data_IF_700451557097
#
_entry.id   IF_700451557097
#
_cell.length_a   1.000
_cell.length_b   1.000
_cell.length_c   1.000
_cell.angle_alpha   90.00
_cell.angle_beta   90.00
_cell.angle_gamma   90.00
#
_symmetry.space_group_name_H-M   'P 1'
#
loop_
_entity.id
_entity.type
_entity.pdbx_description
1 polymer ?
#
# COMPACT_ATOMS: atom_id res chain seq x y z
N UNK A 1 5.10 3.71 24.33
CA UNK A 1 4.61 2.76 25.16
C UNK A 1 3.23 2.63 24.68
N UNK A 2 2.56 1.34 23.88
CA UNK A 2 1.44 1.41 22.60
C UNK A 2 0.04 1.85 23.05
N UNK A 3 -0.28 2.70 24.20
CA UNK A 3 -1.24 3.13 24.83
C UNK A 3 -1.84 3.86 24.85
N UNK A 4 -0.74 5.26 24.22
CA UNK A 4 -1.11 6.62 24.32
C UNK A 4 -0.88 7.37 22.67
N UNK A 5 -1.24 8.13 22.26
CA UNK A 5 -1.59 8.16 20.79
C UNK A 5 -1.43 10.08 21.03
N UNK A 6 -0.31 11.05 20.45
CA UNK A 6 -0.52 12.34 20.45
C UNK A 6 -1.12 12.98 19.05
N UNK A 7 -1.89 13.60 19.52
CA UNK A 7 -2.75 14.80 18.25
C UNK A 7 -2.72 15.74 18.14
N UNK A 8 -1.99 16.34 16.92
CA UNK A 8 -1.64 17.60 16.90
C UNK A 8 -2.26 18.51 15.74
N UNK A 9 -2.67 19.98 16.17
CA UNK A 9 -3.46 21.05 15.19
C UNK A 9 -3.30 22.34 15.30
N UNK A 10 -4.41 23.02 15.08
CA UNK A 10 -4.33 24.71 14.82
C UNK A 10 -4.19 25.19 16.26
N UNK A 11 -4.28 26.03 16.33
CA UNK A 11 -3.83 27.25 17.72
C UNK A 11 -2.88 26.49 18.43
N UNK A 12 -1.74 25.82 18.32
CA UNK A 12 -0.58 25.14 18.91
C UNK A 12 -1.42 23.99 19.69
N UNK A 13 -2.60 23.43 19.26
CA UNK A 13 -3.22 22.57 20.02
C UNK A 13 -1.73 21.06 20.26
N UNK A 14 -1.86 20.47 21.19
CA UNK A 14 -1.45 19.00 21.42
C UNK A 14 -2.45 18.66 22.52
N UNK A 15 -2.94 17.15 21.96
CA UNK A 15 -3.98 16.52 22.83
C UNK A 15 -3.13 14.97 23.17
N UNK A 16 -3.42 14.24 23.83
CA UNK A 16 -3.19 13.27 24.25
C UNK A 16 -3.70 12.19 24.35
N UNK A 17 -4.50 11.10 23.49
CA UNK A 17 -5.37 10.39 23.83
C UNK A 17 -4.59 8.81 24.63
N UNK A 18 -5.32 8.35 25.16
CA UNK A 18 -5.08 7.47 26.05
C UNK A 18 -6.23 5.95 25.94
N UNK A 19 -5.68 4.79 25.26
CA UNK A 19 -6.16 3.80 24.62
C UNK A 19 -6.94 2.93 25.98
N UNK A 20 -6.24 2.87 27.10
CA UNK A 20 -6.52 2.17 28.23
C UNK A 20 -8.13 2.72 28.75
N UNK A 21 -8.80 3.95 28.28
CA UNK A 21 -9.77 4.16 29.20
C UNK A 21 -10.70 4.99 28.20
N UNK A 22 -9.95 5.45 26.88
CA UNK A 22 -10.58 5.95 25.74
C UNK A 22 -10.62 7.32 25.79
N UNK A 23 -9.83 8.08 26.69
CA UNK A 23 -10.16 9.70 27.01
C UNK A 23 -9.29 10.71 25.99
N UNK A 24 -9.11 11.44 25.89
CA UNK A 24 -8.64 12.52 25.17
C UNK A 24 -8.50 13.74 26.17
N UNK A 25 -6.97 14.08 26.27
CA UNK A 25 -6.71 14.94 27.34
C UNK A 25 -5.55 16.03 26.62
N UNK A 26 -5.83 17.30 27.56
CA UNK A 26 -5.13 18.71 26.67
C UNK A 26 -3.64 18.04 27.01
N UNK A 27 -2.56 17.64 26.47
CA UNK A 27 -1.23 17.68 26.24
C UNK A 27 -0.38 18.91 26.56
N UNK A 28 -0.53 19.54 25.75
CA UNK A 28 0.20 20.65 25.61
C UNK A 28 -0.52 22.28 25.50
N UNK A 29 -0.12 23.39 25.94
CA UNK A 29 -1.26 24.46 26.38
C UNK A 29 -0.78 25.32 25.42
N UNK A 30 -1.70 26.54 24.83
CA UNK A 30 -1.16 27.50 23.75
C UNK A 30 -0.05 28.31 24.27
N UNK A 31 0.13 27.88 25.88
CA UNK A 31 1.62 28.91 26.27
C UNK A 31 2.52 28.37 25.63
N UNK A 32 2.92 27.22 24.85
CA UNK A 32 4.17 26.37 24.85
C UNK A 32 4.38 26.52 23.03
N UNK A 33 3.35 26.40 22.58
CA UNK A 33 3.62 26.27 20.87
C UNK A 33 2.62 27.92 20.24
N UNK A 34 2.47 29.01 20.96
CA UNK A 34 1.89 30.03 20.38
C UNK A 34 0.26 29.28 19.81
N UNK A 35 0.15 30.65 18.81
CA UNK A 35 -0.72 30.03 17.66
C UNK A 35 -0.30 29.35 16.75
N UNK A 36 1.13 28.44 16.57
CA UNK A 36 1.22 27.89 15.36
C UNK A 36 0.57 26.95 14.99
N UNK A 37 0.35 26.38 13.66
CA UNK A 37 -0.48 25.72 13.12
C UNK A 37 0.55 24.83 13.04
N UNK A 38 0.18 23.34 13.73
CA UNK A 38 0.79 22.24 14.25
C UNK A 38 0.46 21.26 13.26
N UNK A 39 1.14 20.59 12.23
CA UNK A 39 1.18 19.46 11.45
C UNK A 39 1.34 18.03 11.49
N UNK A 40 2.03 17.98 12.48
CA UNK A 40 3.33 16.24 12.29
C UNK A 40 3.73 16.00 13.41
N UNK A 41 3.24 15.28 14.11
CA UNK A 41 3.83 14.45 15.48
C UNK A 41 4.03 13.11 14.94
N UNK A 42 5.81 12.65 15.54
CA UNK A 42 5.95 11.28 15.54
C UNK A 42 6.84 10.83 16.88
N UNK A 43 6.68 10.00 17.45
CA UNK A 43 7.41 9.67 18.56
C UNK A 43 8.85 9.25 18.12
N UNK A 44 9.69 9.43 18.89
CA UNK A 44 11.43 9.14 18.63
C UNK A 44 11.32 7.13 18.51
N UNK A 45 12.21 6.47 18.30
CA UNK A 45 12.29 4.90 18.18
C UNK A 45 12.45 4.33 19.82
N UNK A 46 12.66 5.01 20.30
CA UNK A 46 12.36 4.56 22.22
C UNK A 46 11.40 4.91 22.88
N UNK A 47 10.59 6.07 22.04
CA UNK A 47 9.37 6.40 22.71
C UNK A 47 9.38 7.63 24.15
N UNK A 48 10.83 8.14 24.36
CA UNK A 48 11.03 8.81 25.22
C UNK A 48 10.41 10.37 25.03
N UNK A 49 10.63 11.11 23.78
CA UNK A 49 10.27 12.22 23.09
C UNK A 49 9.22 11.87 21.96
N UNK A 50 8.31 13.07 21.69
CA UNK A 50 7.78 13.25 20.29
C UNK A 50 8.16 14.21 19.39
N UNK A 51 8.65 14.25 18.16
CA UNK A 51 8.64 15.39 17.87
C UNK A 51 7.44 16.39 16.71
N UNK A 52 7.02 17.14 17.42
CA UNK A 52 6.14 18.17 16.84
C UNK A 52 6.56 18.98 16.02
N UNK A 53 6.27 18.75 14.47
CA UNK A 53 6.16 19.87 13.24
C UNK A 53 5.17 20.74 13.11
N UNK A 54 5.50 22.11 12.79
CA UNK A 54 4.25 22.93 12.60
C UNK A 54 4.94 24.10 11.01
N UNK A 55 4.23 25.21 11.23
CA UNK A 55 3.98 26.00 10.52
C UNK A 55 5.54 26.84 10.70
N UNK A 56 6.50 27.69 9.19
CA UNK A 56 7.22 28.21 9.69
C UNK A 56 8.79 27.51 10.01
N UNK A 57 8.81 25.92 9.77
CA UNK A 57 9.60 25.46 9.86
C UNK A 57 10.27 24.78 11.67
N UNK A 58 9.13 25.04 12.81
CA UNK A 58 9.52 24.87 13.37
C UNK A 58 9.55 23.69 14.17
N UNK A 59 10.26 23.00 14.62
CA UNK A 59 10.19 21.75 15.33
C UNK A 59 10.63 21.97 16.97
N UNK A 60 9.59 21.00 17.09
CA UNK A 60 9.36 20.70 19.10
C UNK A 60 10.33 19.19 19.45
N UNK A 61 10.82 19.02 20.36
CA UNK A 61 10.70 17.51 20.98
C UNK A 61 10.06 18.11 22.48
N UNK A 62 9.08 16.88 22.54
CA UNK A 62 8.04 17.12 23.19
C UNK A 62 7.99 15.85 24.55
N UNK A 63 8.04 15.91 25.89
CA UNK A 63 7.91 15.00 26.26
C UNK A 63 6.95 15.42 27.46
N UNK A 64 6.30 14.29 28.35
CA UNK A 64 5.54 14.66 29.39
C UNK A 64 6.57 14.69 30.70
N UNK A 65 6.28 15.20 31.90
CA UNK A 65 7.77 15.24 32.96
C UNK A 65 6.58 14.02 34.24
N UNK A 66 7.91 13.67 34.92
CA UNK A 66 7.31 12.67 36.15
C UNK A 66 6.16 13.21 36.99
N UNK A 67 6.87 14.54 37.21
CA UNK A 67 6.21 15.67 38.47
C UNK A 67 4.67 15.66 37.94
N UNK A 68 4.11 15.67 36.51
CA UNK A 68 2.97 16.45 35.77
C UNK A 68 3.19 17.56 34.93
N UNK A 69 2.79 18.18 34.02
CA UNK A 69 3.20 19.24 33.25
C UNK A 69 4.36 18.50 31.89
N UNK A 70 4.41 19.46 31.39
CA UNK A 70 4.61 19.00 30.18
C UNK A 70 6.17 19.85 29.53
N UNK A 71 7.33 18.91 28.67
CA UNK A 71 8.53 19.69 28.07
C UNK A 71 8.42 19.83 26.65
N UNK A 72 8.82 20.98 26.33
CA UNK A 72 8.79 21.54 24.94
C UNK A 72 10.12 22.19 24.30
N UNK A 73 11.17 21.64 23.67
CA UNK A 73 12.21 22.65 23.52
C UNK A 73 12.34 22.65 21.84
N UNK A 74 12.65 23.87 21.36
CA UNK A 74 12.51 23.96 20.20
C UNK A 74 14.25 23.37 19.49
N UNK A 75 14.38 22.51 18.15
CA UNK A 75 15.47 22.13 17.89
C UNK A 75 16.06 23.81 17.11
N UNK A 76 17.30 23.23 17.01
CA UNK A 76 18.11 24.67 16.37
C UNK A 76 18.01 24.19 14.65
N UNK A 77 18.11 24.87 14.03
CA UNK A 77 18.78 24.81 12.14
C UNK A 77 17.49 24.62 11.42
N UNK A 78 16.23 25.01 12.32
CA UNK A 78 14.81 25.31 11.55
C UNK A 78 14.63 25.65 9.99
N UNK A 79 13.99 25.09 9.13
CA UNK A 79 13.55 25.44 7.89
C UNK A 79 12.95 26.39 7.99
N UNK A 80 12.76 27.29 6.72
CA UNK A 80 12.02 28.67 6.59
C UNK A 80 10.41 28.12 5.91
N UNK A 81 10.02 27.28 5.79
CA UNK A 81 8.65 26.49 5.18
C UNK A 81 8.24 25.40 6.50
N UNK A 82 7.09 25.49 5.70
CA UNK A 82 6.16 24.59 6.93
C UNK A 82 6.83 22.73 7.07
N UNK A 83 6.57 22.25 8.19
CA UNK A 83 6.84 21.17 8.30
C UNK A 83 5.67 19.90 8.12
N UNK A 84 5.75 19.46 7.08
CA UNK A 84 4.44 18.92 6.85
C UNK A 84 4.35 17.13 7.55
N UNK A 85 5.50 16.86 7.46
CA UNK A 85 5.48 15.31 8.83
C UNK A 85 6.66 14.83 9.07
N UNK A 86 6.99 13.98 9.93
CA UNK A 86 8.08 13.73 10.51
C UNK A 86 7.73 12.06 10.89
N UNK A 87 9.04 11.32 10.67
CA UNK A 87 8.26 9.76 10.74
C UNK A 87 9.91 9.11 11.39
N UNK A 88 9.73 8.60 12.55
CA UNK A 88 10.99 8.01 13.21
C UNK A 88 11.61 6.80 13.38
N UNK A 89 12.34 6.02 12.77
CA UNK A 89 13.26 4.67 12.56
C UNK A 89 13.15 4.04 13.93
N UNK A 90 12.13 3.12 13.80
CA UNK A 90 11.98 2.33 14.94
C UNK A 90 13.52 1.75 15.45
N UNK A 91 13.53 1.79 16.73
CA UNK A 91 14.61 1.12 17.42
C UNK A 91 16.56 2.38 17.26
N UNK A 92 15.94 2.86 17.03
CA UNK A 92 17.22 4.38 16.09
C UNK A 92 16.59 5.65 16.72
N UNK A 93 16.97 6.47 17.77
CA UNK A 93 16.27 8.19 17.96
C UNK A 93 16.88 8.86 16.26
N UNK A 94 16.61 8.09 15.26
CA UNK A 94 16.77 8.82 13.95
C UNK A 94 15.15 9.25 13.97
N UNK A 95 14.81 10.16 12.93
CA UNK A 95 13.64 10.52 12.36
C UNK A 95 14.24 11.39 10.97
N UNK A 96 12.86 11.66 9.95
CA UNK A 96 12.81 12.08 8.82
C UNK A 96 11.71 13.53 9.13
N UNK A 97 12.66 14.07 8.15
CA UNK A 97 11.47 15.26 8.26
C UNK A 97 11.25 15.80 6.88
N UNK A 98 9.56 16.22 6.18
CA UNK A 98 9.19 16.91 4.81
C UNK A 98 8.98 17.78 5.56
N UNK A 99 9.70 19.26 4.32
CA UNK A 99 9.60 20.30 4.60
C UNK A 99 8.36 20.44 2.91
N UNK A 100 7.87 21.69 2.69
CA UNK A 100 7.18 22.01 2.13
C UNK A 100 8.03 22.80 0.68
N UNK A 101 9.45 23.24 1.27
CA UNK A 101 9.94 24.20 0.65
C UNK A 101 11.49 23.60 0.77
N UNK A 102 11.99 23.54 2.21
CA UNK A 102 13.54 23.01 2.76
C UNK A 102 13.57 21.40 2.52
N UNK A 103 12.93 21.10 1.60
CA UNK A 103 13.49 19.72 1.19
C UNK A 103 12.94 18.58 2.21
N UNK A 104 13.84 17.91 2.69
CA UNK A 104 14.24 16.31 3.77
C UNK A 104 14.85 16.45 4.64
N UNK A 105 14.50 16.32 5.88
CA UNK A 105 15.65 16.53 6.76
C UNK A 105 15.71 15.50 7.54
N UNK A 106 17.06 15.39 8.61
CA UNK A 106 17.12 13.76 9.39
C UNK A 106 17.69 14.81 10.75
N UNK A 107 16.65 14.20 11.57
CA UNK A 107 17.16 14.89 13.35
C UNK A 107 17.69 13.40 14.31
N UNK A 108 18.88 13.22 14.40
CA UNK A 108 19.63 12.57 15.42
C UNK A 108 19.66 12.19 16.59
N UNK A 109 20.01 11.15 16.91
CA UNK A 109 19.79 10.82 18.52
C UNK A 109 20.36 12.49 19.22
N UNK A 110 21.35 13.32 18.85
CA UNK A 110 21.19 14.09 20.02
C UNK A 110 20.10 15.42 19.96
N UNK A 111 19.23 14.86 19.13
CA UNK A 111 17.96 16.02 18.90
C UNK A 111 18.30 17.61 17.28
N UNK A 112 19.63 17.06 17.04
CA UNK A 112 19.77 17.95 16.04
C UNK A 112 19.06 17.88 14.33
N UNK A 113 18.92 18.63 13.71
CA UNK A 113 18.53 18.91 12.51
C UNK A 113 18.91 18.49 11.18
N UNK A 114 19.57 18.56 10.37
CA UNK A 114 20.52 18.32 9.36
C UNK A 114 19.38 18.30 7.95
N UNK A 115 19.84 19.38 7.10
CA UNK A 115 18.91 19.44 5.78
C UNK A 115 19.59 18.60 4.55
N UNK A 116 19.32 17.16 4.06
CA UNK A 116 19.88 16.55 3.23
C UNK A 116 19.67 16.57 2.06
N UNK A 117 18.68 17.20 1.61
CA UNK A 117 18.34 17.68 0.34
C UNK A 117 17.16 17.69 -0.41
N UNK A 118 16.90 17.57 -1.43
CA UNK A 118 15.66 17.10 -1.79
C UNK A 118 14.69 18.53 -2.32
N UNK A 119 15.36 19.68 -2.33
CA UNK A 119 14.75 21.01 -2.79
C UNK A 119 14.14 21.54 -3.42
N UNK A 120 12.83 22.31 -3.20
CA UNK A 120 12.43 22.52 -4.96
C UNK A 120 11.55 21.13 -5.07
N UNK A 121 11.05 20.62 -4.50
CA UNK A 121 10.01 19.66 -4.67
C UNK A 121 9.28 19.73 -3.48
N UNK A 122 7.43 20.09 -3.10
CA UNK A 122 6.50 19.83 -2.23
C UNK A 122 6.16 18.58 -1.79
N UNK A 123 7.48 18.17 -0.64
CA UNK A 123 7.50 17.05 0.25
C UNK A 123 6.35 17.23 1.03
N UNK A 124 5.05 16.42 0.93
CA UNK A 124 3.88 16.37 1.82
C UNK A 124 3.73 15.24 3.13
N UNK A 125 4.30 14.64 2.85
CA UNK A 125 4.17 13.20 3.76
C UNK A 125 5.63 11.91 3.85
N UNK A 126 5.84 11.58 4.85
CA UNK A 126 6.61 10.63 5.00
C UNK A 126 6.59 9.54 6.05
N UNK A 127 6.90 8.08 5.47
CA UNK A 127 6.93 7.30 6.19
C UNK A 127 8.24 6.22 6.34
N UNK A 128 8.59 5.99 7.74
CA UNK A 128 9.49 4.82 7.98
C UNK A 128 9.41 3.57 8.18
N UNK A 129 9.23 2.45 7.57
CA UNK A 129 9.16 0.69 7.91
C UNK A 129 10.07 0.69 9.85
N UNK A 130 8.51 0.08 10.08
CA UNK A 130 8.84 -0.42 11.19
C UNK A 130 9.53 -1.95 11.57
N UNK A 131 10.42 -2.40 10.31
CA UNK A 131 10.99 -3.44 9.97
C UNK A 131 12.69 -2.74 10.54
N UNK A 132 13.64 -3.41 10.48
CA UNK A 132 15.24 -3.32 10.46
C UNK A 132 15.26 -2.27 9.20
N UNK A 133 14.77 -2.43 8.12
CA UNK A 133 15.22 -1.77 7.40
C UNK A 133 15.82 -0.40 7.48
N UNK A 134 16.25 0.23 7.10
CA UNK A 134 16.95 1.34 7.36
C UNK A 134 16.71 2.66 6.01
N UNK A 135 15.92 2.23 5.52
CA UNK A 135 15.32 3.21 4.48
C UNK A 135 13.61 3.38 4.06
N UNK A 136 13.30 5.09 4.53
CA UNK A 136 12.37 6.11 4.46
C UNK A 136 12.28 6.31 2.87
N UNK A 137 10.39 6.60 3.04
CA UNK A 137 10.02 7.08 2.10
C UNK A 137 9.30 8.52 2.20
N UNK A 138 9.80 9.07 1.07
CA UNK A 138 9.47 10.23 1.37
C UNK A 138 8.40 10.33 0.13
N UNK A 139 7.53 10.97 0.07
CA UNK A 139 6.41 11.25 -1.51
C UNK A 139 6.17 13.17 -1.42
N UNK A 140 6.01 13.40 -2.85
CA UNK A 140 5.72 15.14 -2.88
C UNK A 140 3.99 15.08 -3.73
N UNK A 141 3.20 16.65 -3.48
CA UNK A 141 2.24 16.40 -3.81
C UNK A 141 2.21 15.81 -5.25
N UNK A 142 3.60 16.45 -6.14
CA UNK A 142 3.44 16.40 -7.17
C UNK A 142 4.10 15.13 -8.04
N UNK A 143 3.75 14.17 -7.54
CA UNK A 143 3.78 12.63 -7.92
C UNK A 143 5.57 12.30 -7.83
N UNK A 144 6.37 13.02 -7.10
CA UNK A 144 7.88 12.65 -6.84
C UNK A 144 7.71 11.68 -5.62
N UNK A 145 8.95 10.72 -5.26
CA UNK A 145 8.91 9.53 -4.62
C UNK A 145 10.16 9.78 -4.53
N UNK A 146 10.73 10.04 -2.74
CA UNK A 146 12.57 10.02 -2.62
C UNK A 146 12.35 8.95 -1.76
N UNK A 147 13.25 7.88 -1.70
CA UNK A 147 14.35 7.03 -1.36
C UNK A 147 15.29 7.28 -0.44
N UNK A 148 15.11 7.50 1.15
CA UNK A 148 16.49 7.66 1.83
C UNK A 148 16.48 6.37 2.65
N UNK A 149 17.93 6.66 2.31
CA UNK A 149 19.01 5.42 3.14
C UNK A 149 19.24 6.11 4.26
N UNK A 150 19.35 5.90 5.12
CA UNK A 150 19.71 6.76 6.45
C UNK A 150 20.79 6.26 6.92
N UNK A 151 21.73 7.13 7.14
CA UNK A 151 23.17 6.40 8.08
C UNK A 151 22.89 6.27 9.46
N UNK A 152 23.11 5.39 9.81
CA UNK A 152 22.88 5.35 11.45
C UNK A 152 23.91 5.60 11.97
N UNK A 153 25.13 5.22 11.11
CA UNK A 153 26.80 5.67 12.49
C UNK A 153 26.69 6.94 12.65
N UNK A 154 26.30 8.05 11.20
CA UNK A 154 26.41 9.09 11.25
C UNK A 154 25.15 9.81 10.47
N UNK A 155 24.11 10.12 11.26
CA UNK A 155 22.90 10.61 10.24
C UNK A 155 23.02 11.93 9.40
N UNK A 156 24.03 12.71 9.47
CA UNK A 156 24.57 13.89 9.67
C UNK A 156 24.94 13.89 8.02
N UNK A 157 25.91 12.37 7.92
CA UNK A 157 25.86 12.14 6.55
C UNK A 157 25.08 11.83 5.59
N UNK A 158 23.27 11.22 6.06
CA UNK A 158 22.74 10.69 4.97
C UNK A 158 22.44 12.12 4.06
N UNK A 159 22.23 11.51 2.61
CA UNK A 159 22.26 12.63 1.47
C UNK A 159 21.37 12.01 0.58
N UNK A 160 20.81 12.81 -0.42
CA UNK A 160 19.94 12.61 -1.36
C UNK A 160 20.33 12.81 -2.58
N UNK A 161 20.48 12.14 -3.49
CA UNK A 161 20.61 12.35 -4.88
C UNK A 161 19.85 12.31 -5.79
N UNK A 162 19.60 13.05 -6.79
CA UNK A 162 18.26 13.45 -7.71
C UNK A 162 18.03 12.24 -8.06
N UNK A 163 19.04 10.88 -8.44
CA UNK A 163 18.76 9.71 -8.84
C UNK A 163 17.21 8.93 -7.86
N UNK A 164 17.93 9.32 -6.50
CA UNK A 164 16.91 8.77 -5.63
C UNK A 164 15.72 9.46 -5.54
N UNK A 165 15.68 10.44 -6.36
CA UNK A 165 14.01 10.85 -6.65
C UNK A 165 13.53 10.54 -7.75
N UNK A 166 12.69 9.70 -7.80
CA UNK A 166 11.79 9.23 -8.80
C UNK A 166 10.34 10.07 -9.16
N UNK A 167 10.44 10.75 -10.18
CA UNK A 167 9.06 11.03 -11.13
C UNK A 167 7.84 9.69 -11.41
N UNK A 168 7.18 9.81 -10.68
CA UNK A 168 5.44 8.56 -10.98
C UNK A 168 5.47 9.08 -12.31
N UNK A 169 5.13 8.05 -13.37
CA UNK A 169 4.25 8.36 -14.37
C UNK A 169 3.39 7.51 -14.75
N UNK A 170 2.41 8.08 -15.63
CA UNK A 170 0.86 7.10 -15.80
C UNK A 170 -0.20 7.16 -14.69
N UNK A 171 0.35 8.05 -13.52
CA UNK A 171 -0.88 8.21 -12.51
C UNK A 171 -1.44 9.60 -12.53
N UNK A 172 -2.43 9.89 -12.39
CA UNK A 172 -2.76 11.01 -12.26
C UNK A 172 -3.50 11.26 -10.52
N UNK A 173 -3.69 12.85 -10.45
CA UNK A 173 -3.82 13.42 -9.06
C UNK A 173 -2.88 13.60 -8.52
N UNK A 174 -2.76 13.88 -6.87
CA UNK A 174 -2.24 14.52 -5.79
C UNK A 174 -2.16 13.53 -5.21
N UNK A 175 -0.69 13.17 -4.39
CA UNK A 175 -0.53 12.38 -3.26
C UNK A 175 -0.64 13.01 -1.97
N UNK A 176 -1.59 12.23 -1.44
CA UNK A 176 -1.98 13.29 0.34
C UNK A 176 -1.55 12.70 1.21
N UNK A 177 -0.67 11.27 1.13
CA UNK A 177 0.09 10.46 2.03
C UNK A 177 0.43 9.22 2.38
N UNK A 178 1.02 8.81 2.50
CA UNK A 178 1.92 7.33 2.34
C UNK A 178 1.93 6.96 3.75
N UNK A 179 1.54 5.09 3.79
CA UNK A 179 2.20 4.48 5.34
C UNK A 179 2.53 3.09 4.44
N UNK A 180 3.47 2.79 5.55
CA UNK A 180 4.43 1.08 5.23
C UNK A 180 3.24 0.77 5.98
N UNK A 181 3.38 -0.67 5.89
CA UNK A 181 2.60 -1.56 6.44
C UNK A 181 3.39 -2.59 6.94
N UNK A 182 2.61 -3.26 7.73
CA UNK A 182 3.80 -4.48 8.40
C UNK A 182 4.78 -5.25 8.21
N UNK A 183 4.02 -5.55 6.64
CA UNK A 183 5.50 -6.53 6.01
C UNK A 183 5.78 -5.91 5.23
N UNK A 184 6.40 -4.15 5.11
CA UNK A 184 6.95 -3.06 4.23
C UNK A 184 6.46 -2.81 3.10
N UNK A 185 5.50 -3.47 2.79
CA UNK A 185 4.71 -2.57 1.42
C UNK A 185 4.32 -0.93 1.77
N UNK A 186 4.35 -0.12 1.00
CA UNK A 186 3.94 1.14 1.15
C UNK A 186 2.60 1.09 0.25
N UNK A 187 1.42 2.13 0.99
CA UNK A 187 0.29 2.79 0.54
C UNK A 187 0.29 4.13 0.17
N UNK A 188 0.36 4.32 -0.86
CA UNK A 188 0.01 6.07 -1.21
C UNK A 188 -1.65 6.46 -1.45
N UNK A 189 -1.80 7.47 -0.95
CA UNK A 189 -3.11 7.93 -1.02
C UNK A 189 -3.17 9.10 -1.95
N UNK A 190 -4.12 8.92 -2.84
CA UNK A 190 -4.45 10.45 -4.08
C UNK A 190 -5.53 11.05 -3.73
N UNK A 191 -5.44 12.09 -4.23
CA UNK A 191 -6.43 12.94 -4.37
C UNK A 191 -7.04 13.06 -5.76
N UNK A 192 -8.28 13.04 -6.29
CA UNK A 192 -9.44 13.13 -5.47
C UNK A 192 -9.57 11.80 -4.73
N UNK A 193 -9.30 10.46 -5.20
CA UNK A 193 -9.29 9.65 -5.12
C UNK A 193 -8.54 8.55 -5.25
N UNK A 194 -7.82 7.72 -4.81
CA UNK A 194 -6.82 6.46 -5.32
C UNK A 194 -5.98 5.85 -4.51
N UNK A 195 -5.45 4.53 -4.38
CA UNK A 195 -3.98 4.26 -3.80
C UNK A 195 -3.44 3.55 -4.75
N UNK A 196 -1.35 4.04 -4.56
CA UNK A 196 -0.96 3.21 -5.01
C UNK A 196 -0.27 2.69 -4.22
N UNK A 197 0.01 1.29 -4.31
CA UNK A 197 1.05 -0.03 -4.33
C UNK A 197 2.44 1.04 -4.68
N UNK A 198 3.63 1.16 -3.74
CA UNK A 198 4.94 1.19 -4.00
C UNK A 198 5.35 0.41 -3.29
N UNK A 199 6.61 -0.78 -4.16
CA UNK A 199 7.27 -1.82 -3.82
C UNK A 199 8.84 -1.43 -3.59
N UNK A 200 9.24 -1.21 -2.22
CA UNK A 200 10.28 -0.59 -1.70
C UNK A 200 11.81 -1.21 -2.63
N UNK A 201 11.37 -2.51 -2.90
CA UNK A 201 12.64 -3.27 -3.30
C UNK A 201 13.10 -3.37 -4.91
N UNK A 202 11.68 -3.32 -5.42
CA UNK A 202 12.17 -2.91 -6.83
C UNK A 202 12.11 -1.34 -7.29
N UNK A 203 11.44 -0.64 -6.49
CA UNK A 203 11.23 0.94 -6.69
C UNK A 203 10.39 0.48 -7.91
N UNK A 204 8.86 0.26 -7.32
CA UNK A 204 7.61 0.59 -8.74
C UNK A 204 7.00 0.50 -8.04
N UNK A 205 5.60 1.15 -8.80
CA UNK A 205 4.29 1.65 -8.20
C UNK A 205 3.25 0.68 -9.26
N UNK A 206 2.20 0.61 -8.26
CA UNK A 206 1.15 -0.19 -9.37
C UNK A 206 -0.01 0.12 -8.46
N UNK A 207 -0.86 1.19 -9.41
CA UNK A 207 -2.71 1.28 -8.77
C UNK A 207 -3.40 -0.04 -8.15
N UNK A 208 -3.56 0.25 -7.09
CA UNK A 208 -3.48 -0.56 -5.83
C UNK A 208 -5.47 -0.19 -5.65
N UNK A 209 -5.65 0.77 -5.72
CA UNK A 209 -7.40 1.36 -6.19
C UNK A 209 -7.56 2.31 -6.80
N UNK A 210 -8.00 2.32 -7.55
CA UNK A 210 -8.71 3.79 -8.48
C UNK A 210 -9.89 4.20 -8.73
N UNK A 211 -11.03 4.95 -9.05
CA UNK A 211 -12.18 5.23 -8.77
C UNK A 211 -13.38 4.07 -9.55
N UNK A 212 -12.60 3.73 -10.86
CA UNK A 212 -13.57 3.24 -11.51
C UNK A 212 -13.54 1.55 -10.84
N UNK A 213 -12.85 1.11 -10.34
CA UNK A 213 -12.47 -0.45 -9.07
C UNK A 213 -13.48 -0.10 -7.85
N UNK A 214 -13.37 1.32 -7.50
CA UNK A 214 -14.31 1.66 -6.39
C UNK A 214 -15.55 1.66 -6.71
N UNK A 215 -16.28 1.71 -7.84
CA UNK A 215 -17.51 1.63 -8.36
C UNK A 215 -18.05 0.26 -8.88
N UNK A 216 -16.89 -0.11 -9.07
CA UNK A 216 -17.27 -1.52 -10.17
C UNK A 216 -17.32 -2.73 -8.76
N UNK A 217 -16.84 -2.50 -7.75
CA UNK A 217 -17.28 -2.73 -5.99
C UNK A 217 -18.03 -2.75 -5.36
N UNK A 218 -18.70 -1.71 -6.32
CA UNK A 218 -19.48 -0.89 -5.31
C UNK A 218 -19.30 -0.71 -3.54
N UNK A 219 -17.93 -0.03 -3.65
CA UNK A 219 -17.16 0.36 -2.29
C UNK A 219 -18.12 1.79 -1.48
N UNK A 220 -18.29 1.68 -0.76
CA UNK A 220 -18.82 2.78 0.34
C UNK A 220 -17.55 3.83 -0.01
N UNK A 221 -16.82 4.05 -0.42
CA UNK A 221 -15.97 4.64 -0.03
C UNK A 221 -15.42 5.47 -1.73
N UNK A 222 -16.00 4.81 -2.62
CA UNK A 222 -16.30 5.64 -3.92
C UNK A 222 -16.50 6.99 -4.13
N UNK A 223 -15.14 7.71 -4.85
CA UNK A 223 -15.35 9.00 -4.22
C UNK A 223 -15.23 9.66 -3.45
N UNK A 224 -14.98 9.44 -2.27
CA UNK A 224 -14.53 10.26 -1.13
C UNK A 224 -12.59 10.13 -1.27
N UNK A 225 -12.44 11.18 -0.49
CA UNK A 225 -10.80 11.36 0.01
C UNK A 225 -10.38 10.54 0.71
N UNK A 226 -9.16 9.90 0.35
CA UNK A 226 -8.74 8.70 1.41
C UNK A 226 -7.60 9.57 2.17
N UNK A 227 -7.86 9.66 3.39
CA UNK A 227 -6.60 10.59 4.25
C UNK A 227 -5.68 9.63 5.33
N UNK A 228 -5.94 8.14 5.42
CA UNK A 228 -4.76 7.45 5.74
C UNK A 228 -5.28 5.84 5.42
N UNK A 229 -4.35 4.94 5.78
CA UNK A 229 -4.41 3.59 5.65
C UNK A 229 -3.41 3.10 6.74
N UNK A 230 -3.91 1.82 6.95
CA UNK A 230 -3.21 1.32 7.88
C UNK A 230 -3.57 -0.32 7.86
N UNK A 231 -2.38 -0.88 8.27
CA UNK A 231 -2.78 -2.70 8.54
C UNK A 231 -1.36 -3.56 8.16
N UNK A 232 -1.74 -5.02 7.92
CA UNK A 232 -0.62 -5.91 8.00
C UNK A 232 0.36 -6.05 6.74
N UNK A 233 -0.48 -5.91 5.62
CA UNK A 233 -0.08 -5.59 4.40
C UNK A 233 -0.63 -4.28 2.86
N UNK A 234 -0.25 -5.06 2.41
CA UNK A 234 -1.00 -4.07 1.04
C UNK A 234 -2.21 -4.76 0.75
N UNK A 235 -2.66 -6.02 1.64
CA UNK A 235 -3.83 -6.48 0.96
C UNK A 235 -4.87 -6.82 2.33
N UNK A 236 -4.46 -6.50 3.80
CA UNK A 236 -4.92 -6.38 5.00
C UNK A 236 -4.86 -5.47 5.59
N UNK A 237 -5.99 -4.54 5.77
CA UNK A 237 -5.69 -3.50 6.38
C UNK A 237 -7.20 -2.61 6.38
N UNK A 238 -7.06 -1.25 6.70
CA UNK A 238 -8.03 -0.59 6.65
C UNK A 238 -7.89 0.93 6.30
N UNK A 239 -8.57 1.61 5.58
CA UNK A 239 -8.82 2.95 5.13
C UNK A 239 -9.10 3.84 5.82
N UNK A 240 -9.37 5.64 5.90
CA UNK A 240 -10.06 6.23 6.52
C UNK A 240 -10.20 7.07 5.07
N UNK A 241 -11.57 7.92 5.05
CA UNK A 241 -11.62 8.65 4.70
C UNK A 241 -11.82 10.20 5.01
N UNK A 242 -11.51 11.42 4.37
CA UNK A 242 -11.92 12.45 5.13
C UNK A 242 -13.79 12.79 5.29
N UNK A 243 -14.71 11.69 5.01
CA UNK A 243 -16.19 11.78 5.48
C UNK A 243 -15.90 11.54 6.94
N UNK A 244 -14.63 10.40 7.49
CA UNK A 244 -14.95 9.97 8.65
C UNK A 244 -15.04 8.49 8.41
N UNK A 245 -15.50 8.33 7.10
CA UNK A 245 -15.77 6.21 6.63
C UNK A 245 -14.50 5.54 6.97
N UNK A 246 -14.35 4.78 7.87
CA UNK A 246 -13.73 3.32 8.22
C UNK A 246 -13.69 1.62 7.19
N UNK A 247 -13.15 1.62 6.68
CA UNK A 247 -13.09 0.54 5.46
C UNK A 247 -12.24 -0.42 5.66
N UNK A 248 -12.22 -1.61 6.21
CA UNK A 248 -11.60 -2.84 6.19
C UNK A 248 -11.56 -3.00 4.60
N UNK A 249 -10.17 -3.40 4.07
CA UNK A 249 -9.87 -4.44 3.27
C UNK A 249 -9.26 -5.75 3.72
N UNK A 250 -9.01 -6.89 2.85
CA UNK A 250 -8.89 -8.07 3.11
C UNK A 250 -8.65 -8.89 1.62
N UNK A 251 -7.10 -9.84 1.67
CA UNK A 251 -7.18 -10.36 0.38
C UNK A 251 -8.42 -11.37 0.26
N UNK A 252 -8.92 -11.35 -0.91
CA UNK A 252 -9.82 -12.56 -1.15
C UNK A 252 -9.38 -13.92 -0.74
N UNK A 253 -9.97 -14.35 0.87
CA UNK A 253 -9.51 -16.00 0.72
C UNK A 253 -9.39 -16.91 -0.08
N UNK A 254 -8.29 -17.66 0.17
CA UNK A 254 -7.78 -18.78 -0.66
C UNK A 254 -9.26 -19.32 -1.36
N UNK A 255 -9.56 -19.67 -0.50
CA UNK A 255 -11.22 -20.21 -0.71
C UNK A 255 -12.07 -20.18 -1.89
N UNK A 256 -11.84 -18.41 -2.25
CA UNK A 256 -12.02 -17.83 -3.65
C UNK A 256 -11.22 -18.27 -4.60
N UNK A 257 -9.95 -17.98 -4.81
CA UNK A 257 -8.71 -18.15 -5.42
C UNK A 257 -8.75 -20.12 -5.73
N UNK A 258 -9.04 -20.38 -4.60
CA UNK A 258 -9.51 -22.53 -5.00
C UNK A 258 -10.19 -22.44 -5.79
N UNK A 259 -11.37 -21.84 -5.20
CA UNK A 259 -12.97 -22.49 -6.16
C UNK A 259 -12.64 -22.37 -7.73
N UNK A 260 -11.98 -21.11 -7.87
CA UNK A 260 -11.88 -20.93 -9.94
C UNK A 260 -10.60 -21.92 -10.20
N UNK A 261 -9.98 -21.87 -9.45
CA UNK A 261 -8.92 -23.04 -9.97
C UNK A 261 -9.83 -24.54 -9.76
N UNK A 262 -10.32 -25.04 -8.91
CA UNK A 262 -11.10 -26.41 -9.18
C UNK A 262 -11.54 -26.40 -9.73
N UNK A 263 -12.57 -25.34 -10.56
CA UNK A 263 -13.65 -25.19 -11.36
C UNK A 263 -12.95 -25.19 -12.63
N UNK A 264 -11.60 -25.05 -13.03
CA UNK A 264 -11.03 -25.03 -14.27
C UNK A 264 -10.24 -26.31 -14.68
N UNK A 265 -9.99 -27.02 -13.16
CA UNK A 265 -9.22 -28.65 -12.80
C UNK A 265 -10.67 -29.33 -13.33
N UNK A 266 -11.79 -29.00 -12.36
CA UNK A 266 -12.84 -30.46 -12.95
C UNK A 266 -13.37 -30.07 -13.82
N UNK A 267 -13.37 -28.82 -14.82
CA UNK A 267 -13.63 -28.86 -16.28
C UNK A 267 -12.53 -29.76 -17.55
N UNK A 268 -10.97 -29.33 -16.81
CA UNK A 268 -10.26 -30.19 -17.78
C UNK A 268 -10.47 -32.15 -17.70
N UNK A 269 -10.86 -32.45 -15.80
CA UNK A 269 -10.93 -33.49 -15.69
C UNK A 269 -12.02 -34.11 -16.31
N UNK A 270 -13.31 -33.73 -15.76
CA UNK A 270 -14.63 -33.90 -16.75
C UNK A 270 -14.36 -33.88 -18.37
N UNK A 271 -13.87 -33.14 -19.17
CA UNK A 271 -13.80 -33.31 -20.91
C UNK A 271 -12.64 -33.89 -21.22
N UNK A 272 -11.64 -34.72 -20.38
CA UNK A 272 -10.63 -35.41 -20.62
C UNK A 272 -11.22 -36.92 -20.04
N UNK A 273 -12.08 -36.64 -19.31
CA UNK A 273 -12.42 -38.43 -19.40
C UNK A 273 -13.91 -38.66 -19.76
N UNK A 274 -14.44 -37.52 -20.19
CA UNK A 274 -15.48 -38.17 -21.23
C UNK A 274 -14.78 -38.08 -22.94
N UNK A 275 -13.21 -37.34 -23.64
CA UNK A 275 -13.00 -37.95 -24.31
C UNK A 275 -12.57 -39.22 -24.31
N UNK A 276 -11.85 -39.53 -23.28
CA UNK A 276 -11.38 -40.87 -23.18
C UNK A 276 -12.26 -41.70 -23.32
N UNK A 277 -13.61 -42.02 -22.27
CA UNK A 277 -14.23 -42.64 -22.66
C UNK A 277 -14.89 -42.90 -24.09
N UNK A 278 -15.17 -41.84 -24.59
CA UNK A 278 -15.96 -41.34 -26.09
C UNK A 278 -14.51 -42.65 -26.84
N UNK A 279 -13.54 -42.26 -26.50
CA UNK A 279 -12.14 -42.84 -27.31
C UNK A 279 -12.64 -44.85 -27.40
N UNK A 280 -12.46 -45.03 -26.28
CA UNK A 280 -12.87 -46.27 -25.52
C UNK A 280 -13.74 -47.01 -25.98
N UNK A 281 -14.90 -46.60 -26.29
CA UNK A 281 -15.91 -46.87 -26.74
C UNK A 281 -16.36 -46.77 -28.16
N UNK A 282 -15.23 -45.96 -28.84
CA UNK A 282 -15.23 -45.89 -30.75
C UNK A 282 -14.29 -47.04 -31.03
N UNK A 283 -13.56 -47.23 -30.09
CA UNK A 283 -12.24 -48.36 -30.47
C UNK A 283 -13.15 -49.68 -30.23
N UNK A 284 -13.97 -50.11 -29.20
CA UNK A 284 -14.77 -51.04 -29.11
C UNK A 284 -15.70 -51.26 -29.74
N UNK A 285 -16.45 -50.75 -30.18
CA UNK A 285 -17.65 -50.61 -30.87
C UNK A 285 -17.61 -50.40 -32.89
N UNK A 286 -17.52 -51.41 -33.34
CA UNK A 286 -16.77 -51.21 -34.97
C UNK A 286 -18.64 -49.82 -35.26
N UNK A 287 -19.50 -50.42 -34.94
CA UNK A 287 -20.52 -49.30 -35.25
C UNK A 287 -20.68 -48.31 -34.97
N UNK A 288 -19.88 -47.73 -33.80
CA UNK A 288 -20.10 -46.38 -33.19
C UNK A 288 -19.24 -45.36 -34.06
N UNK A 289 -17.71 -46.38 -34.02
CA UNK A 289 -16.50 -45.88 -34.90
C UNK A 289 -17.50 -45.09 -36.32
N UNK A 290 -17.83 -46.07 -36.71
CA UNK A 290 -18.05 -45.76 -38.34
C UNK A 290 -19.36 -44.74 -38.14
N UNK A 291 -20.48 -44.62 -37.27
CA UNK A 291 -21.51 -43.62 -37.37
C UNK A 291 -20.14 -42.12 -36.66
N UNK A 292 -19.55 -42.29 -35.69
CA UNK A 292 -18.33 -40.78 -35.15
C UNK A 292 -17.91 -40.65 -36.76
N UNK A 293 -16.81 -41.35 -37.26
CA UNK A 293 -16.25 -41.47 -38.42
C UNK A 293 -17.54 -40.43 -39.58
N UNK A 294 -18.48 -40.76 -39.82
CA UNK A 294 -19.54 -40.26 -40.77
C UNK A 294 -19.85 -38.86 -40.33
N UNK A 295 -19.62 -38.12 -38.68
CA UNK A 295 -20.09 -37.06 -38.58
C UNK A 295 -19.04 -35.90 -38.70
N UNK A 296 -17.71 -36.81 -37.77
CA UNK A 296 -16.65 -35.57 -37.54
C UNK A 296 -15.24 -36.08 -38.50
N UNK A 297 -15.12 -36.94 -39.12
CA UNK A 297 -14.54 -37.37 -40.05
C UNK A 297 -14.21 -36.82 -41.31
N UNK A 298 -12.59 -36.66 -41.69
CA UNK A 298 -12.56 -36.03 -43.18
C UNK A 298 -13.66 -36.50 -44.07
N UNK A 299 -13.51 -35.73 -45.36
CA UNK A 299 -14.57 -36.33 -46.36
C UNK A 299 -13.97 -37.72 -46.84
N UNK A 300 -12.55 -37.87 -47.16
CA UNK A 300 -12.22 -39.14 -47.28
C UNK A 300 -12.27 -40.10 -46.38
N UNK A 301 -12.19 -39.61 -45.32
CA UNK A 301 -12.88 -40.98 -44.08
C UNK A 301 -14.01 -41.17 -43.73
N UNK A 302 -15.35 -40.16 -44.28
CA UNK A 302 -16.32 -40.53 -44.54
C UNK A 302 -16.95 -41.50 -45.73
N UNK A 303 -16.51 -40.92 -46.57
CA UNK A 303 -16.17 -41.73 -48.12
C UNK A 303 -16.17 -42.89 -47.90
N UNK A 304 -15.06 -43.51 -47.24
CA UNK A 304 -14.76 -44.92 -46.81
C UNK A 304 -15.49 -45.74 -45.90
N UNK A 305 -16.26 -44.75 -45.32
CA UNK A 305 -17.06 -45.38 -43.82
C UNK A 305 -18.34 -46.21 -44.89
N UNK A 306 -18.72 -44.84 -45.62
CA UNK A 306 -19.86 -45.20 -46.16
C UNK A 306 -19.70 -46.28 -47.34
N UNK A 307 -18.59 -46.46 -47.99
CA UNK A 307 -18.38 -47.99 -48.75
C UNK A 307 -18.32 -48.86 -47.96
N UNK A 308 -17.76 -49.23 -46.52
CA UNK A 308 -17.74 -50.57 -45.99
C UNK A 308 -19.29 -50.89 -45.22
N UNK A 309 -20.24 -49.55 -45.01
CA UNK A 309 -21.41 -49.83 -44.55
C UNK A 309 -22.41 -50.40 -45.72
N UNK A 310 -22.03 -49.71 -47.21
CA UNK A 310 -22.49 -50.75 -48.16
C UNK A 310 -21.74 -51.81 -48.37
N UNK A 311 -20.81 -52.67 -48.34
CA UNK A 311 -20.05 -53.43 -48.58
C UNK A 311 -20.99 -54.96 -47.13
N UNK A 312 -21.10 -53.97 -45.82
CA UNK A 312 -21.24 -55.04 -44.82
C UNK A 312 -22.89 -55.54 -45.41
N UNK A 313 -23.63 -54.61 -45.65
CA UNK A 313 -25.12 -54.53 -45.77
C UNK A 313 -25.36 -55.74 -46.68
N UNK A 314 -24.85 -55.76 -47.55
CA UNK A 314 -24.35 -56.58 -48.93
C UNK A 314 -24.10 -57.62 -48.68
N UNK A 315 -23.44 -57.93 -47.72
CA UNK A 315 -23.28 -59.19 -47.13
C UNK A 315 -24.38 -60.20 -46.39
N UNK A 316 -24.61 -59.18 -45.22
CA UNK A 316 -25.93 -59.44 -43.86
C UNK A 316 -27.55 -59.69 -45.51
N UNK A 317 -27.59 -59.36 -46.84
CA UNK A 317 -28.35 -59.61 -47.56
C UNK A 317 -28.13 -60.97 -48.60
N UNK A 318 -26.94 -61.68 -48.09
CA UNK A 318 -27.18 -62.70 -49.06
C UNK A 318 -26.65 -64.04 -47.74
N UNK A 319 -27.12 -63.98 -46.78
CA UNK A 319 -26.66 -64.99 -45.65
C UNK A 319 -28.35 -65.04 -45.09
#
# INVERSE_FOLDING_TARGET
SGNTALLVGGEGSVLRFIAANSTIENAGGVSIFGSTELKAVSWNGDGSWAYIGGEGGWIWRFRGLDGGGVEAIPLENRGESDINAISCLRGYNICIVSSSVDGIGVINQEHELFWIGGYGNPWIDVACPSTTLMECVVISSELAIARIRVSIEDPSKTTIYDNDIVQLQGFGGIMTGINIQKDGSSLISLAPFGLIEHDLEVSKSFHWLDNDDAVDFDASISGERIVSTWGTGAFDGWILTDSGSVVSFTTATESERGTMLEIWIGIIILGGTTLMIASLLTSSSPSLSRWVTKRIGSEEERKSAIREERRLSRKKGRA
#
